data_IF_747922031723
#
_entry.id   IF_747922031723
#
_cell.length_a   1.000
_cell.length_b   1.000
_cell.length_c   1.000
_cell.angle_alpha   90.00
_cell.angle_beta   90.00
_cell.angle_gamma   90.00
#
_symmetry.space_group_name_H-M   'P 1'
#
loop_
_entity.id
_entity.type
_entity.pdbx_description
1 polymer ?
#
# COMPACT_ATOMS: atom_id res chain seq x y z
N UNK A 1 56.87 -16.63 7.41
CA UNK A 1 56.22 -16.25 5.45
C UNK A 1 54.86 -15.59 6.14
N UNK A 2 55.59 -14.33 5.76
CA UNK A 2 54.41 -13.29 5.68
C UNK A 2 53.51 -12.28 6.48
N UNK A 3 54.26 -12.04 7.15
CA UNK A 3 54.11 -10.00 8.32
C UNK A 3 54.06 -9.21 7.35
N UNK A 4 52.58 -9.42 6.31
CA UNK A 4 52.43 -8.07 5.59
C UNK A 4 51.76 -6.68 6.85
N UNK A 5 53.13 -6.05 7.24
CA UNK A 5 52.74 -4.96 8.00
C UNK A 5 52.50 -4.25 7.01
N UNK A 6 51.04 -3.53 7.00
CA UNK A 6 50.66 -2.24 6.17
C UNK A 6 51.46 -1.03 6.71
N UNK A 7 52.07 -0.09 5.87
CA UNK A 7 53.22 0.63 6.42
C UNK A 7 51.96 2.19 6.29
N UNK A 8 52.02 2.60 7.60
CA UNK A 8 51.84 4.02 8.14
C UNK A 8 50.44 4.59 7.40
N UNK A 9 49.81 4.91 8.32
CA UNK A 9 49.14 6.54 8.52
C UNK A 9 49.58 7.21 8.70
N UNK A 10 49.39 7.72 6.88
CA UNK A 10 50.07 9.37 6.76
C UNK A 10 49.91 10.68 7.55
N UNK A 11 50.59 10.95 9.25
CA UNK A 11 50.35 11.35 9.56
C UNK A 11 50.17 13.02 8.51
N UNK A 12 48.49 13.48 8.86
CA UNK A 12 47.90 14.55 7.87
C UNK A 12 48.79 15.87 9.23
N UNK A 13 49.20 17.02 8.53
CA UNK A 13 49.95 18.33 9.32
C UNK A 13 48.56 18.49 9.95
N UNK A 14 49.29 18.41 11.06
CA UNK A 14 48.43 19.53 12.29
C UNK A 14 48.43 20.91 11.82
N UNK A 15 48.46 21.19 10.66
CA UNK A 15 48.16 22.65 10.13
C UNK A 15 47.00 23.14 10.46
N UNK A 16 47.23 24.38 11.73
CA UNK A 16 46.10 25.25 11.99
C UNK A 16 44.95 24.93 13.04
N UNK A 17 45.47 24.83 14.14
CA UNK A 17 44.81 25.43 15.02
C UNK A 17 45.31 26.51 15.15
N UNK A 18 44.68 27.63 14.18
CA UNK A 18 45.00 28.97 14.13
C UNK A 18 43.69 29.20 13.26
N UNK A 19 42.90 30.30 14.17
CA UNK A 19 41.73 30.50 13.22
C UNK A 19 41.88 30.68 11.86
N UNK A 20 41.31 29.52 11.07
CA UNK A 20 40.98 29.79 9.31
C UNK A 20 40.23 31.02 9.26
N UNK A 21 40.34 32.00 9.25
CA UNK A 21 39.74 33.05 7.97
C UNK A 21 39.55 32.42 6.79
N UNK A 22 38.98 31.38 6.61
CA UNK A 22 38.23 31.00 5.06
C UNK A 22 37.87 32.35 4.71
N UNK A 23 37.92 32.26 3.50
CA UNK A 23 37.16 32.95 2.74
C UNK A 23 35.98 33.13 3.42
N UNK A 24 34.94 34.12 3.55
CA UNK A 24 33.30 34.26 3.11
C UNK A 24 32.32 33.27 2.89
N UNK A 25 32.74 32.18 2.09
CA UNK A 25 32.28 31.55 0.96
C UNK A 25 32.56 30.18 1.55
N UNK A 26 33.82 29.90 1.77
CA UNK A 26 34.27 28.80 2.83
C UNK A 26 33.91 28.50 3.99
N UNK A 27 33.62 29.71 4.97
CA UNK A 27 32.62 29.38 5.76
C UNK A 27 31.60 28.90 6.02
N UNK A 28 31.07 30.25 5.03
CA UNK A 28 29.46 29.33 4.56
C UNK A 28 29.39 28.00 3.87
N UNK A 29 30.12 27.64 3.05
CA UNK A 29 29.78 26.08 2.49
C UNK A 29 30.18 25.00 3.95
N UNK A 30 30.69 25.06 5.16
CA UNK A 30 31.30 24.64 6.06
C UNK A 30 30.01 24.68 6.78
N UNK A 31 29.31 26.07 6.94
CA UNK A 31 27.65 26.19 7.91
C UNK A 31 26.97 25.24 6.97
N UNK A 32 26.73 25.25 5.75
CA UNK A 32 26.16 24.57 4.36
C UNK A 32 26.14 23.09 5.42
N UNK A 33 27.62 22.55 5.19
CA UNK A 33 27.73 21.07 5.60
C UNK A 33 27.05 20.53 7.45
N UNK A 34 27.07 21.70 8.08
CA UNK A 34 26.66 21.55 9.20
C UNK A 34 25.50 21.26 9.59
N UNK A 35 24.88 22.69 8.78
CA UNK A 35 23.11 22.24 8.54
C UNK A 35 22.59 20.80 8.07
N UNK A 36 23.10 20.66 6.93
CA UNK A 36 22.61 19.49 5.82
C UNK A 36 22.95 18.19 7.36
N UNK A 37 24.10 18.12 7.76
CA UNK A 37 24.11 16.58 8.71
C UNK A 37 23.11 17.06 10.18
N UNK A 38 22.87 18.58 10.41
CA UNK A 38 22.05 18.36 11.43
C UNK A 38 20.59 18.22 11.04
N UNK A 39 20.55 18.47 9.76
CA UNK A 39 18.83 17.95 9.24
C UNK A 39 18.53 16.25 8.90
N UNK A 40 19.81 15.97 8.47
CA UNK A 40 19.90 14.32 8.79
C UNK A 40 19.79 13.69 9.55
N UNK A 41 20.36 13.92 10.91
CA UNK A 41 19.93 13.88 12.14
C UNK A 41 18.32 14.14 12.90
N UNK A 42 18.47 15.03 12.89
CA UNK A 42 16.70 15.32 12.77
C UNK A 42 15.98 14.53 11.87
N UNK A 43 16.18 14.61 10.59
CA UNK A 43 15.16 13.39 9.42
C UNK A 43 15.07 11.62 10.35
N UNK A 44 16.29 11.64 11.12
CA UNK A 44 16.47 10.03 11.17
C UNK A 44 15.79 10.02 12.76
N UNK A 45 16.17 11.10 13.26
CA UNK A 45 14.73 10.74 14.88
C UNK A 45 13.70 11.07 14.23
N UNK A 46 13.33 11.60 13.79
CA UNK A 46 11.48 11.73 13.13
C UNK A 46 11.27 10.43 12.56
N UNK A 47 11.73 9.88 11.67
CA UNK A 47 11.62 8.29 11.47
C UNK A 47 11.45 7.65 12.34
N UNK A 48 12.34 7.32 13.36
CA UNK A 48 11.98 6.47 14.65
C UNK A 48 11.26 7.00 15.57
N UNK A 49 10.85 7.95 15.64
CA UNK A 49 9.99 8.68 16.22
C UNK A 49 8.56 8.31 15.60
N UNK A 50 8.38 8.16 14.69
CA UNK A 50 7.13 7.76 13.43
C UNK A 50 7.01 6.34 13.60
N UNK A 51 8.18 5.25 13.22
CA UNK A 51 8.07 4.09 13.51
C UNK A 51 7.48 4.00 14.55
N UNK A 52 7.83 4.17 16.09
CA UNK A 52 7.55 4.13 17.12
C UNK A 52 5.99 4.34 17.46
N UNK A 53 5.63 5.18 16.91
CA UNK A 53 4.11 5.99 17.42
C UNK A 53 3.30 5.10 16.36
N UNK A 54 3.69 4.68 15.19
CA UNK A 54 2.90 3.60 14.44
C UNK A 54 3.08 2.09 15.59
N UNK A 55 3.78 1.94 15.95
CA UNK A 55 3.93 0.76 16.19
C UNK A 55 3.47 0.62 17.54
N UNK A 56 2.96 1.85 18.67
CA UNK A 56 1.97 2.05 19.60
C UNK A 56 0.74 2.01 19.11
N UNK A 57 0.19 2.78 18.34
CA UNK A 57 -0.99 2.72 17.54
C UNK A 57 -1.39 1.07 17.37
N UNK A 58 -0.61 0.58 16.42
CA UNK A 58 -1.12 -0.88 16.34
C UNK A 58 -0.99 -1.94 17.47
N UNK A 59 -0.71 -1.36 18.24
CA UNK A 59 -1.07 -2.24 19.91
C UNK A 59 -2.11 -1.96 20.67
N UNK A 60 -2.50 -0.51 20.26
CA UNK A 60 -3.62 0.10 20.64
C UNK A 60 -4.83 -0.34 20.11
N UNK A 61 -4.75 -0.78 18.46
CA UNK A 61 -5.87 -0.70 17.82
C UNK A 61 -5.61 -2.41 17.39
N UNK A 62 -5.03 -3.13 17.88
CA UNK A 62 -4.16 -4.39 17.09
C UNK A 62 -5.99 -5.49 18.30
N UNK A 63 -6.04 -5.26 19.46
CA UNK A 63 -6.76 -6.02 20.08
C UNK A 63 -8.20 -5.50 19.94
N UNK A 64 -8.35 -4.38 19.81
CA UNK A 64 -9.88 -3.63 19.35
C UNK A 64 -10.08 -4.37 17.88
N UNK A 65 -9.32 -4.18 17.06
CA UNK A 65 -9.51 -5.07 15.69
C UNK A 65 -9.59 -6.60 15.88
N UNK A 66 -8.61 -7.00 16.55
CA UNK A 66 -9.16 -8.46 16.94
C UNK A 66 -10.40 -9.03 17.61
N UNK A 67 -11.36 -8.23 17.98
CA UNK A 67 -12.45 -8.14 19.10
C UNK A 67 -13.53 -7.55 18.00
N UNK A 68 -13.22 -7.18 16.78
CA UNK A 68 -14.21 -6.42 16.20
C UNK A 68 -14.26 -8.01 15.31
N UNK A 69 -13.42 -8.32 14.92
CA UNK A 69 -13.31 -9.71 13.59
C UNK A 69 -13.94 -10.94 14.42
N UNK A 70 -13.39 -11.12 16.23
CA UNK A 70 -14.34 -12.17 16.84
C UNK A 70 -15.73 -11.82 16.70
N UNK A 71 -16.33 -10.86 16.92
CA UNK A 71 -17.61 -10.41 17.25
C UNK A 71 -18.75 -10.53 16.06
N UNK A 72 -17.53 -10.08 14.77
CA UNK A 72 -18.40 -10.41 13.44
C UNK A 72 -18.77 -11.82 13.10
N UNK A 73 -17.40 -12.12 13.21
CA UNK A 73 -17.53 -13.83 13.15
C UNK A 73 -18.44 -14.41 13.71
N UNK A 74 -18.97 -14.26 15.17
CA UNK A 74 -20.03 -15.07 15.96
C UNK A 74 -21.12 -14.80 15.83
N UNK A 75 -21.25 -14.09 14.35
CA UNK A 75 -22.53 -13.63 13.76
C UNK A 75 -22.87 -15.09 13.04
N UNK A 76 -22.11 -15.22 12.61
CA UNK A 76 -22.11 -16.62 11.45
C UNK A 76 -23.07 -17.73 11.64
N UNK A 77 -22.49 -18.38 12.83
CA UNK A 77 -23.05 -19.83 13.34
C UNK A 77 -25.02 -19.58 13.49
N UNK A 78 -24.79 -18.49 14.33
CA UNK A 78 -26.67 -18.23 14.70
C UNK A 78 -28.03 -17.78 13.58
N UNK A 79 -26.63 -17.03 12.25
CA UNK A 79 -27.43 -16.76 11.53
C UNK A 79 -27.83 -18.09 10.23
N UNK A 80 -26.39 -18.91 10.18
CA UNK A 80 -26.48 -20.16 9.55
C UNK A 80 -27.57 -21.32 10.12
N UNK A 81 -27.67 -21.36 11.15
CA UNK A 81 -28.56 -21.91 11.54
C UNK A 81 -30.34 -21.75 11.81
N UNK A 82 -30.48 -20.16 12.07
CA UNK A 82 -31.44 -19.64 11.28
C UNK A 82 -31.82 -19.96 9.60
N UNK A 83 -30.94 -19.66 8.72
CA UNK A 83 -31.39 -20.24 8.02
C UNK A 83 -31.42 -21.87 7.11
N UNK A 84 -31.16 -22.52 8.01
CA UNK A 84 -31.68 -23.98 8.12
C UNK A 84 -32.58 -24.55 9.00
N UNK A 85 -33.17 -23.70 10.02
CA UNK A 85 -34.38 -23.69 10.36
C UNK A 85 -35.38 -24.07 10.44
N UNK A 86 -35.70 -23.18 9.09
CA UNK A 86 -36.71 -23.44 8.65
C UNK A 86 -38.27 -22.09 9.27
N UNK A 87 -37.69 -21.37 10.30
CA UNK A 87 -38.20 -20.42 10.79
C UNK A 87 -38.36 -19.10 10.01
N UNK A 88 -37.62 -18.58 8.71
CA UNK A 88 -37.59 -17.43 8.19
C UNK A 88 -38.50 -18.05 6.75
N UNK A 89 -39.18 -16.92 6.19
CA UNK A 89 -39.50 -16.73 5.25
C UNK A 89 -38.80 -16.00 4.11
N UNK A 90 -39.34 -16.49 2.89
CA UNK A 90 -38.11 -15.99 1.78
C UNK A 90 -37.67 -14.42 1.43
N UNK A 91 -37.89 -13.53 2.03
CA UNK A 91 -37.25 -12.44 1.84
C UNK A 91 -36.37 -12.31 3.35
N UNK A 92 -36.61 -13.18 4.09
CA UNK A 92 -35.70 -13.00 5.27
C UNK A 92 -34.51 -13.87 5.61
N UNK A 93 -34.99 -14.96 4.71
CA UNK A 93 -33.31 -15.43 4.04
C UNK A 93 -32.71 -15.01 3.21
N UNK A 94 -33.18 -14.20 2.18
CA UNK A 94 -32.37 -13.22 1.40
C UNK A 94 -31.55 -12.26 2.16
N UNK A 95 -32.17 -11.68 3.11
CA UNK A 95 -31.97 -10.95 3.60
C UNK A 95 -30.54 -11.09 4.71
N UNK A 96 -31.00 -12.47 5.50
CA UNK A 96 -29.90 -12.90 6.33
C UNK A 96 -28.19 -13.78 5.26
N UNK A 97 -29.00 -13.76 4.26
CA UNK A 97 -27.95 -14.53 3.31
C UNK A 97 -26.92 -12.93 2.94
N UNK A 98 -27.48 -11.63 2.53
CA UNK A 98 -27.04 -10.63 2.45
C UNK A 98 -25.89 -10.19 3.71
N UNK A 99 -26.69 -10.65 4.46
CA UNK A 99 -25.80 -9.92 5.72
C UNK A 99 -24.63 -10.37 5.67
N UNK A 100 -25.03 -11.65 5.66
CA UNK A 100 -23.68 -13.00 5.86
C UNK A 100 -22.72 -12.36 4.80
N UNK A 101 -23.17 -12.08 3.60
CA UNK A 101 -22.24 -11.78 2.18
C UNK A 101 -21.68 -10.42 2.45
N UNK A 102 -22.03 -9.77 3.24
CA UNK A 102 -21.47 -7.98 3.50
C UNK A 102 -20.82 -8.25 4.43
N UNK A 103 -20.96 -9.12 5.28
CA UNK A 103 -19.81 -8.74 6.24
C UNK A 103 -18.53 -9.69 6.41
N UNK A 104 -18.81 -11.25 5.55
CA UNK A 104 -17.54 -11.58 4.83
C UNK A 104 -16.92 -10.50 4.63
N UNK A 105 -17.53 -10.24 3.28
CA UNK A 105 -16.97 -8.90 2.27
C UNK A 105 -16.36 -8.27 3.28
N UNK A 106 -16.70 -7.40 4.05
CA UNK A 106 -16.13 -6.30 5.14
C UNK A 106 -14.80 -6.76 5.84
N UNK A 107 -15.16 -7.86 6.22
CA UNK A 107 -13.77 -8.39 7.04
C UNK A 107 -12.89 -8.99 5.83
N UNK A 108 -12.95 -9.38 4.30
CA UNK A 108 -12.25 -9.45 3.88
C UNK A 108 -11.39 -8.05 3.77
N UNK A 109 -11.85 -7.39 3.32
CA UNK A 109 -11.62 -6.06 2.26
C UNK A 109 -11.34 -5.12 3.79
N UNK A 110 -11.45 -4.93 4.77
CA UNK A 110 -10.91 -3.82 5.74
C UNK A 110 -9.80 -5.15 6.89
N UNK A 111 -9.94 -5.97 7.50
CA UNK A 111 -9.56 -6.69 8.22
C UNK A 111 -8.39 -7.90 7.47
N UNK A 112 -8.55 -8.43 6.37
CA UNK A 112 -7.63 -8.79 5.62
C UNK A 112 -7.97 -10.77 5.72
N UNK A 113 -8.84 -10.72 6.66
CA UNK A 113 -9.34 -12.41 7.18
C UNK A 113 -10.03 -13.42 5.42
N UNK A 114 -9.35 -14.05 5.64
CA UNK A 114 -9.88 -15.51 4.68
C UNK A 114 -11.41 -15.87 5.12
N UNK A 115 -12.59 -14.91 4.53
CA UNK A 115 -13.70 -15.84 4.96
C UNK A 115 -14.43 -16.06 2.92
N UNK A 116 -13.16 -16.27 2.35
CA UNK A 116 -13.24 -17.02 0.59
C UNK A 116 -14.66 -17.83 1.10
N UNK A 117 -14.88 -19.01 1.44
CA UNK A 117 -16.03 -19.58 1.82
C UNK A 117 -17.26 -19.33 2.43
N UNK A 118 -17.51 -18.24 3.08
CA UNK A 118 -18.80 -18.33 3.37
C UNK A 118 -19.40 -17.05 1.89
N UNK A 119 -18.24 -16.26 1.27
CA UNK A 119 -18.11 -15.32 0.24
C UNK A 119 -18.88 -16.42 -0.78
N UNK A 120 -17.90 -17.51 -0.82
CA UNK A 120 -18.79 -18.33 -2.14
C UNK A 120 -20.16 -18.98 -1.95
N UNK A 121 -20.75 -18.98 -0.51
CA UNK A 121 -21.93 -20.09 -0.08
C UNK A 121 -22.97 -18.93 -0.42
N UNK A 122 -22.63 -17.57 -0.02
CA UNK A 122 -23.59 -16.71 -0.28
C UNK A 122 -23.35 -15.63 -1.41
N UNK A 123 -22.81 -15.80 -2.26
CA UNK A 123 -22.36 -14.89 -3.38
C UNK A 123 -23.55 -14.69 -4.25
N UNK A 124 -24.10 -13.42 -4.11
CA UNK A 124 -25.61 -12.78 -5.14
C UNK A 124 -25.67 -13.98 -6.20
N UNK A 125 -26.87 -14.66 -6.32
CA UNK A 125 -27.14 -15.24 -7.87
C UNK A 125 -26.67 -14.31 -8.76
N UNK A 126 -25.44 -14.75 -9.66
CA UNK A 126 -25.31 -13.77 -11.12
C UNK A 126 -27.08 -13.73 -11.66
N UNK A 127 -27.20 -12.37 -12.01
CA UNK A 127 -27.95 -11.74 -12.47
C UNK A 127 -28.68 -13.04 -14.03
N UNK A 128 -29.81 -13.57 -14.34
CA UNK A 128 -29.61 -14.26 -15.12
C UNK A 128 -29.22 -13.49 -16.89
N UNK A 129 -28.56 -14.47 -17.71
CA UNK A 129 -27.72 -13.97 -18.96
C UNK A 129 -29.19 -13.11 -19.57
N UNK A 130 -28.57 -12.00 -20.14
CA UNK A 130 -30.07 -11.17 -20.82
C UNK A 130 -29.99 -12.30 -21.63
N UNK A 131 -31.24 -11.91 -21.96
CA UNK A 131 -31.25 -13.22 -23.93
C UNK A 131 -31.10 -12.52 -24.89
N UNK A 132 -30.33 -11.30 -25.05
CA UNK A 132 -30.14 -10.78 -26.34
C UNK A 132 -28.85 -10.53 -26.57
N UNK A 133 -27.62 -10.81 -25.65
CA UNK A 133 -26.33 -10.76 -25.79
C UNK A 133 -25.74 -12.23 -26.24
N UNK A 134 -25.95 -13.00 -27.43
CA UNK A 134 -25.18 -13.97 -28.14
C UNK A 134 -25.18 -13.16 -29.65
N UNK A 135 -23.96 -12.51 -29.85
CA UNK A 135 -23.20 -12.08 -30.75
C UNK A 135 -21.92 -11.23 -31.01
N UNK A 136 -20.98 -11.97 -30.93
CA UNK A 136 -19.53 -11.80 -31.09
C UNK A 136 -19.48 -10.43 -31.91
N UNK A 137 -19.43 -9.25 -31.52
CA UNK A 137 -18.98 -8.18 -31.87
C UNK A 137 -17.90 -8.20 -31.91
N UNK A 138 -16.82 -8.80 -32.96
CA UNK A 138 -15.30 -7.97 -33.22
C UNK A 138 -15.54 -6.44 -32.91
N UNK A 139 -14.91 -6.12 -31.49
CA UNK A 139 -14.23 -4.56 -31.84
C UNK A 139 -13.02 -4.37 -32.57
N UNK A 140 -13.36 -3.30 -33.51
CA UNK A 140 -12.08 -2.81 -34.13
C UNK A 140 -11.21 -2.27 -32.73
N UNK A 141 -9.66 -2.81 -32.95
CA UNK A 141 -8.63 -2.28 -31.78
C UNK A 141 -8.76 -0.57 -31.85
N UNK A 142 -9.47 -0.26 -31.14
CA UNK A 142 -9.25 1.46 -30.42
C UNK A 142 -8.19 1.55 -30.24
N UNK A 143 -7.29 1.72 -30.95
CA UNK A 143 -5.86 2.53 -30.91
C UNK A 143 -6.07 3.83 -30.00
N UNK A 144 -5.76 4.27 -28.82
CA UNK A 144 -5.59 5.13 -27.90
C UNK A 144 -5.10 6.55 -28.15
N UNK A 145 -6.41 7.58 -28.15
CA UNK A 145 -6.25 8.75 -28.81
C UNK A 145 -4.94 9.72 -28.90
N UNK A 146 -3.98 9.54 -27.76
CA UNK A 146 -2.59 10.02 -28.19
C UNK A 146 -2.06 9.39 -29.26
N UNK A 147 -2.25 8.46 -30.17
CA UNK A 147 -1.12 7.73 -31.14
C UNK A 147 -1.65 8.46 -32.35
N UNK A 148 -3.37 8.92 -32.36
CA UNK A 148 -3.48 9.71 -33.99
C UNK A 148 -2.82 10.66 -33.56
N UNK A 149 -2.77 11.54 -32.51
CA UNK A 149 -1.88 13.06 -33.02
C UNK A 149 -0.50 13.09 -32.87
N UNK A 150 0.13 11.46 -32.93
CA UNK A 150 1.68 11.70 -33.37
C UNK A 150 1.73 11.43 -35.03
N UNK A 151 0.96 10.64 -35.45
CA UNK A 151 0.86 10.77 -37.37
C UNK A 151 1.46 11.73 -37.79
N UNK A 152 0.95 12.88 -37.86
CA UNK A 152 1.29 13.99 -38.75
C UNK A 152 2.81 14.52 -38.17
N UNK A 153 3.26 14.17 -37.18
CA UNK A 153 4.76 15.00 -37.07
C UNK A 153 5.41 13.53 -37.46
N UNK A 154 5.43 12.32 -37.68
CA UNK A 154 6.30 11.27 -38.57
C UNK A 154 6.20 11.55 -39.64
N UNK A 155 5.56 11.95 -40.41
CA UNK A 155 5.18 12.12 -41.84
C UNK A 155 6.03 13.45 -42.68
N UNK A 156 6.77 14.12 -41.92
CA UNK A 156 7.21 15.31 -42.07
C UNK A 156 9.01 14.93 -41.91
N UNK A 157 9.26 13.79 -41.43
CA UNK A 157 10.18 13.98 -41.23
C UNK A 157 10.92 12.36 -42.28
N UNK A 158 9.83 12.03 -43.00
CA UNK A 158 10.36 10.99 -44.38
C UNK A 158 10.68 11.89 -45.45
N UNK A 159 10.00 13.12 -45.47
CA UNK A 159 10.66 13.74 -47.03
C UNK A 159 11.93 14.60 -46.68
N UNK A 160 13.24 14.27 -46.58
CA UNK A 160 14.51 14.85 -46.87
C UNK A 160 15.26 14.12 -47.83
#
# INVERSE_FOLDING_TARGET
MDTSSLPLRQFWPARLAGEATGSPAQQAFRQAIGAVEELREQLRSLREQQAAARQAYWRQVGPLAAETVAARRALYEPLETALTSGYLNRAEEQQVAEVLWHNAQSLQARFGEEEADILARYAPAPPPPDPLLDAPAQMPPQTPAHEQAAAPARACCARR
#
